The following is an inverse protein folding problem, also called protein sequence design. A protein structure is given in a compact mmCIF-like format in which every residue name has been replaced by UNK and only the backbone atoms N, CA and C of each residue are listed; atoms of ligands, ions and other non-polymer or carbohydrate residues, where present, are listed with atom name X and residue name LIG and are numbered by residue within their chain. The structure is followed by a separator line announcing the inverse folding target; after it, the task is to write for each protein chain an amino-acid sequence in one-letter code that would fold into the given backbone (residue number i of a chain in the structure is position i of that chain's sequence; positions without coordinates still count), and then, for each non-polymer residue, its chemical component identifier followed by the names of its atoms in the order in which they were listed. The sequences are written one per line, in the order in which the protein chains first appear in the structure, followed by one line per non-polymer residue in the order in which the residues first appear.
data_IF_338808921739
#
_entry.id   IF_338808921739
#
_cell.length_a   1.000
_cell.length_b   1.000
_cell.length_c   1.000
_cell.angle_alpha   90.00
_cell.angle_beta   90.00
_cell.angle_gamma   90.00
#
_symmetry.space_group_name_H-M   'P 1'
#
loop_
_entity.id
_entity.type
_entity.pdbx_description
1 polymer ?
#
# COMPACT_ATOMS: atom_id res chain seq x y z
N UNK A 1 -40.94 22.92 44.44
CA UNK A 1 -40.06 23.65 43.50
C UNK A 1 -40.75 24.65 42.90
N UNK A 2 -40.28 25.64 42.86
CA UNK A 2 -39.99 26.82 42.22
C UNK A 2 -40.10 26.87 40.68
N UNK A 3 -40.27 27.29 39.90
CA UNK A 3 -40.85 27.76 38.73
C UNK A 3 -39.48 27.63 37.81
N UNK A 4 -38.39 28.68 38.93
CA UNK A 4 -37.26 28.92 38.45
C UNK A 4 -36.22 27.47 38.82
N UNK A 5 -36.19 26.53 39.39
CA UNK A 5 -35.74 25.20 39.68
C UNK A 5 -36.24 24.34 38.57
N UNK A 6 -37.54 24.34 38.03
CA UNK A 6 -37.51 23.24 37.14
C UNK A 6 -37.21 24.01 35.28
N UNK A 7 -37.11 25.06 35.60
CA UNK A 7 -36.27 25.98 34.46
C UNK A 7 -34.61 25.51 34.19
N UNK A 8 -34.27 25.35 35.21
CA UNK A 8 -32.68 24.79 35.93
C UNK A 8 -32.75 23.47 35.70
N UNK A 9 -33.42 22.05 35.80
CA UNK A 9 -33.45 21.16 35.63
C UNK A 9 -33.51 20.90 34.04
N UNK A 10 -34.68 21.69 33.19
CA UNK A 10 -34.83 21.97 31.66
C UNK A 10 -33.64 21.86 30.99
N UNK A 11 -32.47 23.20 31.79
CA UNK A 11 -31.59 23.05 30.91
C UNK A 11 -30.37 22.20 31.58
N UNK A 12 -30.07 22.12 32.55
CA UNK A 12 -29.23 20.90 32.89
C UNK A 12 -29.17 19.46 31.94
N UNK A 13 -31.11 19.22 31.96
CA UNK A 13 -31.36 18.13 30.97
C UNK A 13 -30.58 18.61 29.27
N UNK A 14 -30.93 19.83 29.05
CA UNK A 14 -30.63 20.31 27.86
C UNK A 14 -29.11 20.01 27.40
N UNK A 15 -28.49 20.26 28.03
CA UNK A 15 -27.06 20.26 27.93
C UNK A 15 -26.29 18.82 28.35
N UNK A 16 -26.87 18.09 29.31
CA UNK A 16 -26.83 16.54 28.85
C UNK A 16 -26.98 15.98 27.75
N UNK A 17 -27.94 16.18 27.14
CA UNK A 17 -28.68 15.90 25.46
C UNK A 17 -27.56 16.28 24.71
N UNK A 18 -27.64 17.68 24.44
CA UNK A 18 -26.18 17.99 23.70
C UNK A 18 -24.94 17.56 23.45
N UNK A 19 -24.16 17.26 24.82
CA UNK A 19 -23.22 16.53 24.74
C UNK A 19 -23.03 15.19 24.70
N UNK A 20 -24.25 14.18 24.78
CA UNK A 20 -24.13 13.03 24.52
C UNK A 20 -24.73 13.12 23.09
N UNK A 21 -25.17 14.07 22.07
CA UNK A 21 -25.28 13.88 20.88
C UNK A 21 -24.51 14.66 20.23
N UNK A 22 -23.42 14.98 20.70
CA UNK A 22 -22.04 15.17 20.57
C UNK A 22 -21.33 13.94 20.21
N UNK A 23 -21.14 13.35 21.20
CA UNK A 23 -20.26 11.78 21.54
C UNK A 23 -21.22 10.91 20.54
N UNK A 24 -22.15 10.80 20.18
CA UNK A 24 -22.82 9.71 19.47
C UNK A 24 -23.23 10.03 18.18
N UNK A 25 -23.30 11.54 17.73
CA UNK A 25 -23.71 11.69 16.66
C UNK A 25 -23.41 11.45 15.27
N UNK A 26 -21.83 10.57 15.17
CA UNK A 26 -21.47 9.94 14.21
C UNK A 26 -21.74 8.30 14.00
N UNK A 27 -22.10 8.02 15.09
CA UNK A 27 -23.02 6.27 15.47
C UNK A 27 -24.06 6.60 15.03
N UNK A 28 -24.51 7.78 15.25
CA UNK A 28 -26.03 7.52 14.82
C UNK A 28 -26.60 7.89 13.72
N UNK A 29 -25.83 8.75 13.01
CA UNK A 29 -25.57 9.07 11.32
C UNK A 29 -25.26 8.09 10.39
N UNK A 30 -23.89 6.78 11.22
CA UNK A 30 -23.75 5.42 10.40
C UNK A 30 -24.89 4.91 10.30
N UNK A 31 -25.54 4.67 11.67
CA UNK A 31 -26.87 3.94 11.88
C UNK A 31 -28.14 4.21 11.12
N UNK A 32 -28.44 5.55 10.86
CA UNK A 32 -29.29 5.70 10.05
C UNK A 32 -29.24 5.56 8.72
N UNK A 33 -27.90 5.48 8.05
CA UNK A 33 -27.56 5.88 6.65
C UNK A 33 -27.55 4.06 6.44
N UNK A 34 -27.56 3.65 7.02
CA UNK A 34 -27.24 2.15 7.32
C UNK A 34 -28.24 1.38 7.21
N UNK A 35 -29.28 1.36 6.21
CA UNK A 35 -30.98 0.57 6.17
C UNK A 35 -30.78 -0.67 6.16
N UNK A 36 -29.67 -1.15 5.30
CA UNK A 36 -29.07 -2.85 5.55
C UNK A 36 -28.97 -3.44 7.04
N UNK A 37 -28.37 -2.47 7.53
CA UNK A 37 -28.08 -3.20 9.39
C UNK A 37 -29.31 -3.28 10.27
N UNK A 38 -30.03 -2.33 9.84
CA UNK A 38 -31.08 -1.76 10.77
C UNK A 38 -32.19 -3.28 10.44
N UNK A 39 -32.19 -3.60 8.56
CA UNK A 39 -33.65 -4.53 8.46
C UNK A 39 -32.71 -5.79 9.07
N UNK A 40 -31.44 -5.90 8.94
CA UNK A 40 -30.66 -7.49 9.50
C UNK A 40 -31.76 -7.53 10.63
N UNK A 41 -31.33 -6.56 11.76
CA UNK A 41 -32.07 -6.60 13.31
C UNK A 41 -33.25 -7.50 13.19
N UNK A 42 -33.94 -6.66 12.22
CA UNK A 42 -35.58 -6.72 11.96
C UNK A 42 -36.27 -7.67 11.84
N UNK A 43 -35.41 -8.41 10.70
CA UNK A 43 -35.93 -9.49 9.96
C UNK A 43 -36.14 -10.63 10.62
N UNK A 44 -37.51 -11.56 10.62
CA UNK A 44 -37.61 -13.21 11.64
C UNK A 44 -36.61 -13.73 10.61
N UNK A 45 -36.35 -15.01 11.31
CA UNK A 45 -35.09 -15.57 10.98
C UNK A 45 -35.20 -16.49 9.62
N UNK A 46 -36.64 -16.47 9.13
CA UNK A 46 -37.09 -16.64 7.87
C UNK A 46 -36.61 -16.31 6.60
N UNK A 47 -37.01 -14.67 6.74
CA UNK A 47 -36.43 -13.69 5.64
C UNK A 47 -35.09 -14.30 5.87
N UNK A 48 -34.15 -13.69 7.08
CA UNK A 48 -32.53 -13.73 7.26
C UNK A 48 -32.45 -15.04 6.09
N UNK A 49 -32.74 -16.33 6.46
CA UNK A 49 -32.22 -16.83 5.74
C UNK A 49 -32.38 -17.33 4.41
N UNK A 50 -33.83 -16.64 3.59
CA UNK A 50 -34.07 -16.54 2.00
C UNK A 50 -33.00 -15.64 1.71
N UNK A 51 -32.67 -14.38 2.31
CA UNK A 51 -31.62 -13.16 2.13
C UNK A 51 -30.55 -14.02 2.16
N UNK A 52 -29.95 -14.56 3.16
CA UNK A 52 -28.99 -15.17 3.13
C UNK A 52 -28.25 -16.36 1.74
N UNK A 53 -29.51 -16.92 1.00
CA UNK A 53 -29.84 -17.79 -0.37
C UNK A 53 -29.68 -16.58 -1.62
N UNK A 54 -30.51 -15.76 -1.67
CA UNK A 54 -30.30 -14.60 -2.50
C UNK A 54 -28.77 -13.89 -2.56
N UNK A 55 -28.50 -13.51 -1.27
CA UNK A 55 -26.70 -13.41 -1.03
C UNK A 55 -25.90 -14.18 -1.43
N UNK A 56 -25.91 -15.38 -1.95
CA UNK A 56 -24.92 -16.63 -1.92
C UNK A 56 -23.97 -15.78 -3.05
N UNK A 57 -24.76 -14.93 -4.07
CA UNK A 57 -23.78 -14.53 -5.10
C UNK A 57 -23.50 -12.52 -5.20
N UNK A 58 -23.41 -12.48 -3.75
CA UNK A 58 -22.76 -10.38 -3.42
C UNK A 58 -21.66 -10.22 -4.29
N UNK A 59 -20.75 -11.29 -4.87
CA UNK A 59 -19.72 -11.08 -5.53
C UNK A 59 -19.77 -12.19 -6.68
N UNK A 60 -19.85 -11.26 -7.67
CA UNK A 60 -20.14 -11.59 -9.12
C UNK A 60 -19.05 -11.24 -9.69
N UNK A 61 -17.78 -12.34 -10.58
CA UNK A 61 -16.59 -12.16 -11.47
C UNK A 61 -16.98 -11.40 -12.76
N UNK A 62 -16.73 -9.67 -12.48
CA UNK A 62 -16.98 -9.31 -13.91
C UNK A 62 -15.77 -9.47 -14.87
N UNK A 63 -14.72 -9.82 -14.51
CA UNK A 63 -13.08 -10.03 -15.10
C UNK A 63 -12.67 -10.74 -14.93
N UNK A 64 -12.19 -11.61 -15.72
CA UNK A 64 -11.21 -12.62 -15.50
C UNK A 64 -9.67 -11.97 -16.10
N UNK A 65 -8.59 -12.01 -15.64
CA UNK A 65 -7.34 -11.89 -16.61
C UNK A 65 -6.38 -12.87 -16.16
N UNK A 66 -5.91 -13.25 -17.50
CA UNK A 66 -5.42 -15.08 -17.39
C UNK A 66 -4.02 -15.11 -18.59
N UNK A 67 -3.20 -15.33 -18.10
CA UNK A 67 -1.82 -15.62 -19.51
C UNK A 67 -1.16 -17.11 -18.60
N UNK A 68 -0.71 -17.19 -19.58
CA UNK A 68 0.01 -18.83 -19.23
C UNK A 68 1.08 -18.43 -18.26
N UNK A 69 1.71 -17.22 -18.39
CA UNK A 69 3.09 -17.35 -17.58
C UNK A 69 3.08 -16.94 -16.34
N UNK A 70 1.55 -16.69 -16.08
CA UNK A 70 0.46 -16.22 -14.64
C UNK A 70 0.71 -17.38 -14.11
N UNK A 71 0.87 -18.62 -14.39
CA UNK A 71 -0.13 -20.00 -14.07
C UNK A 71 1.09 -20.17 -12.78
N UNK A 72 0.50 -20.96 -11.82
CA UNK A 72 1.28 -20.90 -10.31
C UNK A 72 1.83 -19.77 -9.87
N UNK A 73 1.80 -18.85 -10.28
CA UNK A 73 2.30 -17.82 -9.39
C UNK A 73 1.00 -17.00 -8.70
N UNK A 74 1.74 -16.07 -7.22
CA UNK A 74 1.02 -15.64 -6.52
C UNK A 74 1.44 -14.31 -7.13
N UNK A 75 -0.10 -13.69 -6.31
CA UNK A 75 0.29 -12.07 -6.43
C UNK A 75 0.61 -11.31 -5.46
N UNK A 76 1.86 -10.74 -5.82
CA UNK A 76 2.58 -10.05 -4.90
C UNK A 76 2.46 -8.29 -4.87
N UNK A 77 1.32 -7.56 -5.85
CA UNK A 77 1.24 -6.12 -5.88
C UNK A 77 0.14 -6.17 -6.70
N UNK A 78 -0.99 -5.28 -6.87
CA UNK A 78 -1.54 -4.64 -7.93
C UNK A 78 -1.52 -2.99 -7.64
N UNK A 79 -2.06 -2.95 -8.57
CA UNK A 79 -2.17 -0.96 -8.52
C UNK A 79 -2.96 -0.64 -10.15
N UNK A 80 -3.98 0.73 -9.54
CA UNK A 80 -4.41 1.24 -10.91
C UNK A 80 -3.46 1.74 -11.37
N UNK A 81 -3.42 2.27 -12.22
CA UNK A 81 -3.06 3.67 -12.65
C UNK A 81 -3.76 4.66 -12.30
N UNK A 82 -3.63 5.77 -11.92
CA UNK A 82 -4.03 7.52 -11.76
C UNK A 82 -4.23 7.71 -12.91
N UNK A 83 -3.38 7.62 -14.04
CA UNK A 83 -3.85 8.64 -15.15
C UNK A 83 -4.37 8.11 -16.33
N UNK A 84 -4.18 6.12 -16.03
CA UNK A 84 -5.12 5.97 -17.03
C UNK A 84 -5.98 4.64 -16.11
N UNK A 85 -7.04 5.15 -16.39
CA UNK A 85 -8.28 4.00 -15.04
C UNK A 85 -8.65 2.74 -15.72
N UNK A 86 -7.94 2.93 -17.05
CA UNK A 86 -8.17 1.31 -17.19
C UNK A 86 -7.29 0.25 -17.45
N UNK A 87 -5.84 0.90 -17.27
CA UNK A 87 -4.78 0.17 -17.03
C UNK A 87 -4.62 -0.40 -15.47
N UNK A 88 -4.24 -1.74 -15.40
CA UNK A 88 -3.96 -2.51 -14.24
C UNK A 88 -2.71 -2.99 -14.40
N UNK A 89 -1.97 -2.65 -12.95
CA UNK A 89 -0.64 -3.27 -12.85
C UNK A 89 -0.76 -4.37 -12.05
N UNK A 90 -0.55 -5.58 -11.99
CA UNK A 90 -0.18 -6.86 -11.59
C UNK A 90 1.23 -7.18 -11.42
N UNK A 91 1.31 -7.49 -10.26
CA UNK A 91 2.92 -8.10 -10.00
C UNK A 91 2.97 -9.46 -9.52
N UNK A 92 3.60 -10.92 -9.95
CA UNK A 92 3.56 -12.29 -9.76
C UNK A 92 4.99 -12.74 -9.21
N UNK A 93 4.80 -13.04 -8.40
CA UNK A 93 6.18 -14.30 -7.43
C UNK A 93 6.77 -15.12 -8.37
N UNK A 94 7.59 -15.93 -7.90
CA UNK A 94 8.37 -16.75 -8.66
C UNK A 94 7.09 -17.91 -9.20
N UNK A 95 7.38 -18.53 -9.76
CA UNK A 95 6.33 -19.77 -10.00
C UNK A 95 6.91 -20.88 -8.60
N UNK A 96 5.88 -21.71 -8.47
CA UNK A 96 6.09 -22.56 -7.15
C UNK A 96 6.68 -23.97 -7.66
N UNK A 97 6.48 -24.00 -8.85
CA UNK A 97 6.91 -25.56 -9.40
C UNK A 97 8.84 -25.41 -10.09
N UNK A 98 8.80 -24.32 -10.48
CA UNK A 98 10.03 -24.41 -11.31
C UNK A 98 11.18 -23.13 -10.24
N UNK A 99 11.84 -23.67 -9.16
CA UNK A 99 13.04 -23.49 -8.69
C UNK A 99 14.35 -22.80 -10.08
N UNK A 100 14.35 -23.62 -11.16
CA UNK A 100 15.67 -22.91 -11.67
C UNK A 100 15.11 -21.84 -13.05
N UNK A 101 14.00 -21.35 -13.48
CA UNK A 101 13.54 -20.79 -13.95
C UNK A 101 14.33 -20.25 -14.36
N UNK A 102 15.04 -19.34 -15.33
CA UNK A 102 16.04 -17.90 -15.80
C UNK A 102 15.44 -16.70 -15.28
N UNK A 103 13.64 -16.36 -14.95
CA UNK A 103 12.88 -15.80 -14.92
C UNK A 103 11.93 -15.85 -13.70
N UNK A 104 12.33 -15.31 -12.67
CA UNK A 104 11.43 -15.40 -11.22
C UNK A 104 10.55 -14.26 -11.70
N UNK A 105 10.60 -13.03 -11.58
CA UNK A 105 10.10 -11.72 -11.82
C UNK A 105 9.01 -11.88 -13.05
N UNK A 106 7.94 -11.28 -12.87
CA UNK A 106 6.51 -10.83 -13.91
C UNK A 106 5.87 -9.63 -12.76
N UNK A 107 5.55 -8.90 -14.51
CA UNK A 107 4.86 -7.65 -14.35
C UNK A 107 3.92 -7.56 -15.37
N UNK A 108 3.00 -7.91 -15.55
CA UNK A 108 1.91 -7.67 -16.42
C UNK A 108 1.19 -6.18 -15.91
N UNK A 109 0.98 -5.40 -17.02
CA UNK A 109 -0.30 -4.57 -17.30
C UNK A 109 -1.36 -4.79 -18.22
N UNK A 110 -2.23 -5.09 -17.72
CA UNK A 110 -3.82 -5.23 -18.37
C UNK A 110 -4.53 -4.13 -18.92
N UNK A 111 -5.35 -4.05 -19.93
CA UNK A 111 -6.17 -3.14 -20.14
C UNK A 111 -7.65 -3.69 -20.41
N UNK A 112 -8.29 -3.06 -19.92
CA UNK A 112 -9.86 -3.50 -19.33
C UNK A 112 -10.42 -4.00 -21.22
N UNK A 113 -9.91 -3.01 -21.97
CA UNK A 113 -10.72 -3.16 -23.43
C UNK A 113 -10.12 -4.37 -23.71
N UNK A 114 -8.72 -4.79 -23.30
CA UNK A 114 -8.15 -6.41 -23.83
C UNK A 114 -8.05 -6.81 -22.84
N UNK A 115 -8.91 -8.40 -22.95
CA UNK A 115 -9.11 -9.02 -21.59
C UNK A 115 -8.08 -10.52 -21.61
N UNK A 116 -7.64 -10.98 -23.00
CA UNK A 116 -7.10 -11.64 -23.32
C UNK A 116 -5.62 -11.97 -23.72
N UNK A 117 -4.50 -11.12 -23.36
CA UNK A 117 -3.56 -10.67 -23.41
C UNK A 117 -2.95 -9.77 -22.40
N UNK A 118 -1.57 -9.35 -22.15
CA UNK A 118 -1.16 -8.10 -21.33
C UNK A 118 -0.76 -6.97 -22.24
N UNK A 119 -0.77 -6.03 -21.76
CA UNK A 119 -0.71 -4.65 -22.69
C UNK A 119 0.75 -4.66 -23.09
N UNK A 120 1.60 -4.72 -21.77
CA UNK A 120 2.74 -4.68 -21.48
C UNK A 120 3.01 -6.07 -20.52
N UNK A 121 4.21 -6.63 -20.64
CA UNK A 121 4.80 -7.74 -20.34
C UNK A 121 6.31 -7.35 -19.87
N UNK A 122 7.27 -7.59 -18.85
CA UNK A 122 8.05 -6.89 -18.11
C UNK A 122 8.48 -8.19 -17.23
N UNK A 123 9.51 -8.66 -17.69
CA UNK A 123 10.37 -9.89 -17.00
C UNK A 123 11.93 -9.47 -16.59
N UNK A 124 12.17 -10.46 -15.20
CA UNK A 124 13.06 -9.98 -14.45
C UNK A 124 13.77 -10.97 -13.92
N UNK A 125 15.32 -11.82 -13.81
CA UNK A 125 15.65 -12.42 -13.31
C UNK A 125 15.19 -12.83 -11.77
N UNK A 126 15.22 -11.58 -10.90
CA UNK A 126 14.57 -11.76 -9.27
C UNK A 126 13.50 -11.76 -9.43
N UNK A 127 12.71 -11.72 -8.44
CA UNK A 127 11.47 -12.36 -8.02
C UNK A 127 11.34 -10.71 -7.80
N UNK A 128 9.81 -9.54 -7.99
CA UNK A 128 9.21 -8.74 -8.00
C UNK A 128 8.49 -8.79 -6.59
N UNK A 129 8.65 -8.12 -5.86
CA UNK A 129 8.22 -8.11 -4.61
C UNK A 129 6.84 -6.77 -4.49
N UNK A 130 7.11 -6.07 -5.35
CA UNK A 130 5.95 -4.77 -5.29
C UNK A 130 6.78 -3.59 -6.26
N UNK A 131 5.62 -3.21 -7.02
CA UNK A 131 5.26 -2.86 -8.35
C UNK A 131 4.15 -1.31 -8.13
N UNK A 132 4.60 -0.05 -8.86
CA UNK A 132 3.85 0.97 -8.66
C UNK A 132 3.76 1.37 -9.93
N UNK A 133 2.92 2.25 -10.82
CA UNK A 133 2.88 3.49 -11.80
C UNK A 133 3.71 4.30 -10.89
N UNK A 134 4.29 5.05 -11.76
CA UNK A 134 4.89 6.27 -11.08
C UNK A 134 3.82 7.56 -11.88
N UNK A 135 3.34 8.16 -10.51
CA UNK A 135 2.49 9.18 -10.69
C UNK A 135 2.73 10.19 -11.52
N UNK A 136 3.19 11.00 -11.96
CA UNK A 136 3.78 11.62 -12.58
C UNK A 136 4.01 11.33 -14.59
N UNK A 137 4.17 10.55 -14.07
CA UNK A 137 4.82 9.90 -15.60
C UNK A 137 4.19 8.13 -15.52
N UNK A 138 3.05 8.38 -16.50
CA UNK A 138 2.18 6.85 -16.09
C UNK A 138 3.35 5.57 -17.24
N UNK A 139 3.82 6.05 -18.19
CA UNK A 139 4.64 5.71 -19.14
C UNK A 139 6.03 4.65 -17.87
N UNK A 140 6.36 5.44 -16.89
CA UNK A 140 7.38 4.48 -16.05
C UNK A 140 6.56 3.79 -14.89
N UNK A 141 7.55 2.12 -14.84
CA UNK A 141 6.82 1.56 -13.56
C UNK A 141 8.02 1.51 -12.97
N UNK A 142 7.88 1.51 -11.55
CA UNK A 142 8.67 1.19 -10.50
C UNK A 142 8.56 -0.14 -9.91
N UNK A 143 9.52 -1.20 -9.81
CA UNK A 143 9.65 -2.25 -9.34
C UNK A 143 10.57 -2.76 -8.15
N UNK A 144 10.12 -2.86 -7.05
CA UNK A 144 11.60 -3.30 -6.00
C UNK A 144 11.33 -5.24 -6.14
N UNK A 145 12.78 -5.48 -6.24
CA UNK A 145 12.80 -7.19 -5.84
C UNK A 145 13.29 -7.59 -4.83
N UNK A 146 13.26 -8.82 -4.36
CA UNK A 146 13.86 -9.75 -3.51
C UNK A 146 15.29 -9.29 -2.70
N UNK A 147 16.09 -9.41 -3.88
CA UNK A 147 17.33 -8.79 -3.67
C UNK A 147 17.54 -7.18 -3.11
N UNK A 148 16.74 -6.76 -2.87
CA UNK A 148 16.58 -4.80 -2.48
C UNK A 148 16.54 -4.21 -3.72
N UNK A 149 16.78 -4.41 -4.70
CA UNK A 149 16.99 -3.84 -6.11
C UNK A 149 15.80 -2.90 -6.74
N UNK A 150 15.26 -1.93 -6.49
CA UNK A 150 15.05 -0.96 -7.43
C UNK A 150 14.98 -0.69 -8.79
N UNK A 151 14.27 -1.19 -9.61
CA UNK A 151 14.01 -1.17 -11.00
C UNK A 151 12.97 -0.36 -11.52
N UNK A 152 13.11 0.30 -12.83
CA UNK A 152 12.06 0.94 -13.66
C UNK A 152 12.85 0.52 -15.16
N UNK A 153 11.47 0.57 -15.45
CA UNK A 153 11.12 0.01 -16.72
C UNK A 153 10.20 1.63 -17.34
N UNK A 154 10.17 1.22 -18.76
CA UNK A 154 9.42 2.25 -19.42
C UNK A 154 8.82 1.49 -20.30
N UNK A 155 6.97 1.67 -20.13
CA UNK A 155 6.51 0.95 -21.70
C UNK A 155 6.51 1.13 -22.84
N UNK A 156 7.34 2.75 -23.38
CA UNK A 156 8.05 3.10 -24.63
C UNK A 156 8.96 1.86 -25.04
N UNK A 157 9.64 1.66 -24.08
CA UNK A 157 10.84 0.47 -24.63
C UNK A 157 11.43 -0.73 -24.83
N UNK A 158 12.37 -1.50 -24.51
CA UNK A 158 12.48 -3.27 -24.24
C UNK A 158 11.88 -3.45 -23.10
N UNK A 159 11.30 -4.69 -22.65
CA UNK A 159 11.02 -5.23 -21.29
C UNK A 159 12.34 -5.27 -20.30
N UNK A 160 13.57 -4.67 -20.85
CA UNK A 160 14.02 -4.43 -19.57
C UNK A 160 14.22 -3.03 -19.21
N UNK A 161 14.96 -3.31 -17.94
CA UNK A 161 14.68 -2.11 -17.19
C UNK A 161 15.50 -1.32 -17.75
N UNK A 162 14.85 0.43 -17.47
CA UNK A 162 15.88 1.41 -18.11
C UNK A 162 17.04 1.84 -17.27
N UNK A 163 16.64 1.76 -15.90
CA UNK A 163 17.65 2.02 -14.10
C UNK A 163 17.07 0.77 -13.42
N UNK A 164 18.47 0.76 -12.38
CA UNK A 164 18.75 -0.02 -11.81
C UNK A 164 19.54 0.28 -10.25
N UNK A 165 19.08 0.09 -8.94
CA UNK A 165 19.89 0.58 -8.04
C UNK A 165 21.08 -0.43 -8.19
N UNK A 166 22.16 -0.33 -7.23
CA UNK A 166 22.93 -0.83 -7.01
C UNK A 166 23.16 -2.29 -6.33
N UNK A 167 22.64 -3.83 -6.25
CA UNK A 167 22.87 -4.06 -5.36
C UNK A 167 23.77 -4.42 -3.72
N UNK A 168 22.76 -4.42 -3.07
CA UNK A 168 23.13 -3.95 -1.43
C UNK A 168 24.34 -5.12 -1.15
N UNK A 169 25.49 -4.88 -0.71
CA UNK A 169 26.47 -5.92 -0.30
C UNK A 169 26.30 -6.27 0.97
N UNK A 170 25.88 -7.49 1.00
CA UNK A 170 25.20 -7.92 3.03
C UNK A 170 26.16 -7.77 3.95
N UNK A 171 26.25 -6.70 5.18
CA UNK A 171 27.09 -7.23 6.28
C UNK A 171 28.06 -5.62 6.28
N UNK A 172 27.90 -4.68 5.59
CA UNK A 172 28.78 -3.40 5.77
C UNK A 172 28.01 -2.46 5.98
N UNK A 173 28.40 -1.75 7.34
CA UNK A 173 27.47 -0.55 7.69
C UNK A 173 27.72 0.82 6.79
N UNK A 174 28.61 0.14 5.26
CA UNK A 174 28.12 1.69 4.48
C UNK A 174 27.61 0.99 3.19
N UNK A 175 26.64 -0.32 3.35
CA UNK A 175 25.80 -0.32 2.09
C UNK A 175 24.95 0.23 1.27
N UNK A 176 25.24 0.79 0.14
CA UNK A 176 24.27 1.96 -0.48
C UNK A 176 23.35 1.73 -0.90
N UNK A 177 22.55 0.88 -0.85
CA UNK A 177 21.00 0.46 -1.24
C UNK A 177 20.54 -0.82 -0.07
N UNK A 178 19.64 -1.16 -0.25
CA UNK A 178 18.99 -2.41 0.56
C UNK A 178 19.54 -3.84 0.28
N UNK A 179 19.44 -4.26 1.37
CA UNK A 179 20.14 -5.62 2.07
C UNK A 179 19.25 -7.13 1.68
N UNK A 180 18.04 -6.32 1.87
CA UNK A 180 16.58 -7.66 1.74
C UNK A 180 15.54 -7.11 1.15
N UNK A 181 14.25 -7.50 1.05
CA UNK A 181 13.03 -7.70 0.24
C UNK A 181 12.74 -6.33 0.13
N UNK A 182 12.22 -5.52 -0.75
CA UNK A 182 11.57 -4.16 -1.25
C UNK A 182 10.15 -4.75 -0.79
N UNK A 183 9.66 -4.28 0.21
CA UNK A 183 8.20 -4.41 1.21
C UNK A 183 7.78 -3.40 0.57
N UNK A 184 7.68 -2.16 0.55
CA UNK A 184 6.76 -1.08 -0.19
C UNK A 184 8.01 -0.31 -0.89
N UNK A 185 6.98 0.14 -1.86
CA UNK A 185 7.24 1.54 -2.54
C UNK A 185 6.31 3.00 -3.09
N UNK A 186 6.85 3.76 -3.31
CA UNK A 186 5.87 5.24 -3.07
C UNK A 186 6.46 6.00 -3.96
N UNK A 187 6.20 6.81 -4.19
CA UNK A 187 6.86 8.45 -4.98
C UNK A 187 6.10 9.39 -4.19
N UNK A 188 7.24 10.33 -4.08
CA UNK A 188 6.79 11.82 -3.25
C UNK A 188 7.10 13.22 -3.72
N UNK A 189 6.64 13.80 -3.90
CA UNK A 189 6.75 15.47 -3.96
C UNK A 189 5.94 15.55 -5.47
N UNK A 190 6.88 16.56 -6.28
CA UNK A 190 6.03 17.46 -7.14
C UNK A 190 6.52 16.92 -8.72
N UNK A 191 5.45 16.88 -9.75
CA UNK A 191 6.23 16.88 -11.36
C UNK A 191 7.30 17.19 -11.47
N UNK A 192 8.16 18.44 -11.08
CA UNK A 192 9.21 18.79 -11.50
C UNK A 192 10.11 18.18 -10.42
N UNK A 193 9.96 17.69 -9.30
CA UNK A 193 10.91 17.00 -8.27
C UNK A 193 9.95 15.95 -7.27
N UNK A 194 10.55 14.74 -8.16
CA UNK A 194 9.83 13.67 -6.84
C UNK A 194 11.27 12.87 -6.80
N UNK A 195 10.60 12.15 -6.04
CA UNK A 195 11.55 10.85 -5.13
C UNK A 195 11.17 9.58 -5.27
N UNK A 196 11.94 8.41 -5.50
CA UNK A 196 10.89 7.49 -5.61
C UNK A 196 11.47 6.60 -3.85
N UNK A 197 10.39 6.43 -3.02
CA UNK A 197 10.67 5.87 -1.64
C UNK A 197 10.93 4.40 -1.63
N UNK A 198 11.92 3.65 -1.51
CA UNK A 198 11.54 2.33 -1.08
C UNK A 198 12.21 1.97 0.38
N UNK A 199 11.45 1.12 0.71
CA UNK A 199 11.56 0.40 2.11
C UNK A 199 11.82 -0.83 2.37
N UNK A 200 12.29 -1.45 3.12
CA UNK A 200 12.98 -2.79 3.32
C UNK A 200 13.75 -2.99 4.77
N UNK A 201 13.18 -4.00 5.28
CA UNK A 201 13.62 -4.31 6.72
C UNK A 201 14.14 -3.35 7.63
N UNK A 202 13.14 -2.37 7.62
CA UNK A 202 13.39 -1.31 8.97
C UNK A 202 14.18 -0.31 8.15
N UNK A 203 14.52 -0.22 6.69
CA UNK A 203 15.15 1.00 6.15
C UNK A 203 14.40 1.22 4.92
N UNK A 204 14.30 3.10 5.27
CA UNK A 204 13.74 4.01 3.86
C UNK A 204 14.98 4.14 3.23
N UNK A 205 15.07 4.12 2.11
CA UNK A 205 15.94 5.10 0.68
C UNK A 205 14.84 5.47 0.14
N UNK A 206 15.60 7.12 -0.01
CA UNK A 206 14.92 8.14 -1.45
C UNK A 206 16.31 8.09 -1.99
N UNK A 207 15.37 7.96 -3.45
CA UNK A 207 16.05 7.80 -4.80
C UNK A 207 15.68 8.37 -5.87
N UNK A 208 16.65 9.66 -6.19
CA UNK A 208 16.39 10.62 -7.24
C UNK A 208 16.24 9.88 -8.94
N UNK A 209 15.44 10.15 -9.79
CA UNK A 209 15.60 9.53 -11.37
C UNK A 209 16.53 10.06 -11.99
N UNK A 210 17.40 11.10 -11.89
CA UNK A 210 18.66 11.33 -12.07
C UNK A 210 20.01 10.58 -11.50
N UNK A 211 19.77 10.02 -10.39
CA UNK A 211 21.06 9.48 -9.96
C UNK A 211 20.34 7.90 -9.30
N UNK A 212 20.23 6.75 -9.99
CA UNK A 212 19.93 5.90 -9.01
C UNK A 212 21.41 5.04 -8.56
N UNK A 213 22.44 5.42 -8.75
CA UNK A 213 23.43 4.71 -7.79
C UNK A 213 23.41 4.80 -6.69
N UNK A 214 22.90 5.85 -5.94
CA UNK A 214 23.20 6.25 -4.50
C UNK A 214 22.05 7.05 -4.45
N UNK A 215 21.44 6.19 -3.16
CA UNK A 215 20.06 7.38 -2.28
C UNK A 215 20.82 8.46 -2.05
N UNK A 216 19.48 9.04 -2.23
CA UNK A 216 19.61 10.88 -1.74
C UNK A 216 19.61 10.86 -0.39
N UNK A 217 18.75 10.20 0.02
CA UNK A 217 18.49 9.80 1.93
C UNK A 217 18.46 8.03 2.05
N UNK A 218 18.56 8.01 3.13
CA UNK A 218 19.06 6.56 3.73
C UNK A 218 18.40 6.84 5.29
N UNK A 219 17.53 6.36 6.35
CA UNK A 219 16.75 6.54 7.57
C UNK A 219 16.78 4.98 7.72
N UNK A 220 17.35 4.55 8.90
CA UNK A 220 17.16 3.22 9.32
C UNK A 220 15.74 3.13 10.62
N UNK A 221 15.21 2.71 10.54
CA UNK A 221 14.01 2.63 11.59
C UNK A 221 13.87 2.03 12.67
N UNK A 222 14.60 2.60 14.51
CA UNK A 222 14.26 1.65 15.00
C UNK A 222 13.24 2.34 15.92
N UNK A 223 12.87 0.96 17.00
CA UNK A 223 11.92 1.07 17.77
C UNK A 223 11.65 1.87 18.81
N UNK A 224 10.52 3.14 18.88
CA UNK A 224 11.19 4.05 19.93
C UNK A 224 10.90 3.45 21.51
N UNK A 225 10.49 2.36 21.61
CA UNK A 225 9.99 1.83 23.09
C UNK A 225 10.99 0.95 23.32
N UNK A 226 11.89 0.29 22.25
CA UNK A 226 13.10 -0.46 22.72
C UNK A 226 14.46 0.20 23.07
N UNK A 227 15.19 -0.19 23.98
CA UNK A 227 16.66 0.22 24.43
C UNK A 227 17.73 -0.09 23.04
N UNK A 228 18.32 1.06 22.95
CA UNK A 228 19.43 1.04 21.50
C UNK A 228 20.08 0.26 21.05
N UNK A 229 20.46 -0.80 22.60
CA UNK A 229 21.03 -2.08 22.30
C UNK A 229 20.89 -2.90 22.28
N UNK A 230 18.98 -3.38 21.99
CA UNK A 230 18.80 -4.52 21.91
C UNK A 230 19.15 -5.29 20.71
N UNK A 231 19.32 -6.07 20.24
CA UNK A 231 19.87 -6.81 18.76
C UNK A 231 18.32 -6.62 17.66
N UNK A 232 17.08 -6.72 18.52
CA UNK A 232 15.85 -6.80 17.70
C UNK A 232 15.27 -5.36 17.69
N UNK A 233 15.93 -4.41 17.94
CA UNK A 233 15.37 -2.85 17.78
C UNK A 233 15.14 -2.43 15.94
N UNK A 234 15.47 -3.24 15.67
CA UNK A 234 14.92 -3.01 13.73
C UNK A 234 13.28 -3.02 13.71
N UNK A 235 12.87 -2.36 13.09
CA UNK A 235 11.27 -1.94 12.67
C UNK A 235 11.15 -2.97 11.87
N UNK A 236 10.27 -3.86 11.61
CA UNK A 236 9.76 -4.46 9.98
C UNK A 236 8.72 -4.18 9.79
N UNK A 237 8.59 -3.60 8.47
CA UNK A 237 7.65 -2.69 7.99
C UNK A 237 6.99 -3.23 7.17
N UNK A 238 5.40 -3.96 7.20
CA UNK A 238 4.70 -4.26 6.37
C UNK A 238 3.72 -3.32 5.33
N UNK A 239 3.55 -2.49 5.67
CA UNK A 239 2.73 -1.46 4.61
C UNK A 239 3.31 0.14 5.23
N UNK A 240 2.89 0.88 3.76
CA UNK A 240 3.59 2.04 4.02
C UNK A 240 1.77 2.85 3.18
N UNK A 241 1.69 3.87 3.76
CA UNK A 241 0.67 4.94 3.23
C UNK A 241 1.51 6.04 3.00
N UNK A 242 1.08 7.15 1.95
CA UNK A 242 1.44 8.70 2.03
C UNK A 242 0.42 9.56 1.63
N UNK A 243 0.04 10.67 2.07
CA UNK A 243 -0.84 11.57 1.35
C UNK A 243 -0.48 12.16 0.63
N UNK A 244 -1.13 12.30 -0.63
CA UNK A 244 -1.20 12.93 -1.96
C UNK A 244 -0.60 14.57 -1.69
N UNK A 245 -1.41 14.95 -1.03
CA UNK A 245 -0.69 16.64 -0.69
C UNK A 245 0.82 17.12 0.64
N UNK A 246 0.98 15.65 1.07
CA UNK A 246 2.32 15.54 2.13
C UNK A 246 3.31 15.23 1.07
N UNK A 247 4.82 15.78 0.95
CA UNK A 247 5.79 15.72 0.28
C UNK A 247 6.57 14.92 1.68
N UNK A 248 6.69 14.98 3.02
CA UNK A 248 7.72 15.02 3.65
C UNK A 248 7.54 14.22 4.93
N UNK A 249 5.71 13.38 4.69
CA UNK A 249 5.27 12.43 5.75
C UNK A 249 5.00 11.14 5.42
N UNK A 250 5.43 10.05 5.66
CA UNK A 250 5.23 9.02 5.50
C UNK A 250 4.28 7.73 6.57
N UNK A 251 3.50 7.48 6.74
CA UNK A 251 3.01 6.82 7.72
C UNK A 251 3.53 5.54 7.40
N UNK A 252 4.02 4.74 8.28
CA UNK A 252 4.02 2.89 8.30
C UNK A 252 3.88 2.26 8.72
N UNK A 253 3.05 1.04 8.47
CA UNK A 253 2.22 0.13 9.34
C UNK A 253 3.52 -1.09 9.94
N UNK A 254 3.80 -1.19 10.82
CA UNK A 254 4.88 -2.36 11.63
C UNK A 254 4.34 -3.65 11.75
N UNK A 255 4.93 -4.68 11.94
CA UNK A 255 5.04 -6.05 12.75
C UNK A 255 4.46 -6.03 13.83
N UNK A 256 4.75 -5.15 14.66
CA UNK A 256 4.88 -5.04 16.16
C UNK A 256 3.11 -4.26 16.79
N UNK A 257 2.31 -4.39 15.68
CA UNK A 257 0.93 -3.86 15.53
C UNK A 257 0.57 -2.25 15.50
N UNK A 258 1.92 -1.10 15.91
CA UNK A 258 1.87 -0.16 15.77
C UNK A 258 1.70 0.34 14.26
N UNK A 259 1.55 2.06 14.08
CA UNK A 259 1.48 2.70 12.87
C UNK A 259 2.58 3.75 13.73
N UNK A 260 3.43 4.21 12.62
CA UNK A 260 4.48 5.18 13.02
C UNK A 260 4.46 6.05 12.10
N UNK A 261 4.57 7.41 11.96
CA UNK A 261 4.84 8.42 10.79
C UNK A 261 6.18 8.85 10.98
N UNK A 262 6.18 9.09 10.18
CA UNK A 262 8.08 9.46 10.11
C UNK A 262 8.10 10.79 9.18
N UNK A 263 8.95 11.52 9.56
CA UNK A 263 8.91 12.70 8.58
C UNK A 263 10.16 12.55 7.32
N UNK A 264 10.33 13.02 6.27
CA UNK A 264 11.43 12.48 5.66
C UNK A 264 12.24 13.44 5.80
N UNK A 265 12.55 14.58 6.24
CA UNK A 265 13.31 16.12 6.15
C UNK A 265 13.79 16.38 7.46
N UNK A 266 13.38 15.59 8.75
CA UNK A 266 14.30 15.27 9.66
C UNK A 266 15.34 14.40 9.77
N UNK A 267 16.32 15.25 10.73
CA UNK A 267 17.72 13.82 10.67
C UNK A 267 17.04 13.15 11.73
N UNK A 268 17.27 12.12 11.35
CA UNK A 268 17.01 10.86 12.55
C UNK A 268 17.96 11.71 13.95
N UNK A 269 17.37 11.89 15.18
CA UNK A 269 17.90 12.09 16.22
C UNK A 269 18.21 10.87 17.30
#
# INVERSE_FOLDING_TARGET
MTEEEKEKEKNNNKEEIDEFLKMKKRYMERAINEDDLYNMFLNDDQEYQASMQENENLIHPLMEFYDKDTEKRTISALEWSLKYPELLLSCYSKRSDDFYAEQHGLIHIWNLANKKEPEFTFKNQAEITSAIFHPYNPKLIIGGTETGVVMIWDTRGKQTPIYKTPLGVGGSSGSKSHTGDITCLGVIGSINSCHIISLSNGIICSWSLNNMNVPYKKIELKNPERRENDVLNELNVLSMGMQQNDTNNVIIGCDDGNSYQISLNEEPQ
#
